data_IF_784890844545
#
_entry.id   IF_784890844545
#
_cell.length_a   1.000
_cell.length_b   1.000
_cell.length_c   1.000
_cell.angle_alpha   90.00
_cell.angle_beta   90.00
_cell.angle_gamma   90.00
#
_symmetry.space_group_name_H-M   'P 1'
#
loop_
_entity.id
_entity.type
_entity.pdbx_description
1 polymer ?
#
# COMPACT_ATOMS: atom_id res chain seq x y z
N UNK A 1 -6.22 -14.05 -1.23
CA UNK A 1 -7.09 -12.82 -1.70
C UNK A 1 -6.12 -11.46 -0.85
N UNK A 2 -6.38 -10.69 -2.40
CA UNK A 2 -5.55 -9.57 -1.59
C UNK A 2 -6.96 -8.58 -1.43
N UNK A 3 -6.67 -7.42 -0.58
CA UNK A 3 -8.08 -6.35 -0.36
C UNK A 3 -8.53 -5.87 -1.66
N UNK A 4 -8.07 -5.76 -3.07
CA UNK A 4 -8.55 -5.45 -3.88
C UNK A 4 -9.42 -6.28 -4.63
N UNK A 5 -9.20 -7.79 -4.72
CA UNK A 5 -9.66 -8.80 -5.04
C UNK A 5 -11.28 -9.10 -4.04
N UNK A 6 -11.11 -8.67 -2.86
CA UNK A 6 -11.99 -8.79 -2.20
C UNK A 6 -13.32 -7.82 -2.46
N UNK A 7 -12.39 -6.63 -2.79
CA UNK A 7 -13.63 -5.01 -2.82
C UNK A 7 -14.04 -5.30 -4.54
N UNK A 8 -13.45 -6.21 -5.03
CA UNK A 8 -13.57 -5.85 -6.68
C UNK A 8 -14.79 -7.18 -6.65
N UNK A 9 -14.60 -8.68 -5.77
CA UNK A 9 -15.97 -9.82 -5.65
C UNK A 9 -17.36 -8.73 -4.67
N UNK A 10 -17.09 -8.28 -3.78
CA UNK A 10 -18.17 -7.37 -3.33
C UNK A 10 -18.59 -6.48 -3.53
N UNK A 11 -18.19 -5.42 -4.75
CA UNK A 11 -18.73 -4.61 -5.71
C UNK A 11 -19.68 -5.79 -6.95
N UNK A 12 -18.84 -6.90 -7.14
CA UNK A 12 -20.23 -7.28 -8.01
C UNK A 12 -20.84 -8.09 -7.51
N UNK A 13 -20.70 -8.36 -6.16
CA UNK A 13 -21.93 -9.08 -5.31
C UNK A 13 -23.08 -8.09 -5.31
N UNK A 14 -22.95 -6.95 -5.02
CA UNK A 14 -23.82 -5.75 -4.58
C UNK A 14 -24.67 -5.02 -6.25
N UNK A 15 -23.70 -5.15 -7.34
CA UNK A 15 -24.22 -4.76 -8.17
C UNK A 15 -25.09 -6.25 -9.09
N UNK A 16 -25.19 -7.50 -8.65
CA UNK A 16 -25.61 -8.35 -9.03
C UNK A 16 -26.85 -8.51 -8.06
N UNK A 17 -27.72 -7.77 -8.15
CA UNK A 17 -28.76 -8.31 -6.88
C UNK A 17 -29.25 -9.93 -6.73
N UNK A 18 -28.48 -10.66 -6.15
CA UNK A 18 -28.58 -12.10 -5.93
C UNK A 18 -30.21 -12.40 -5.49
N UNK A 19 -30.99 -11.81 -4.93
CA UNK A 19 -32.23 -12.07 -4.52
C UNK A 19 -32.87 -11.81 -5.98
N UNK A 20 -32.82 -10.46 -7.09
CA UNK A 20 -33.58 -10.08 -7.91
C UNK A 20 -33.02 -11.53 -8.96
N UNK A 21 -32.09 -11.85 -9.14
CA UNK A 21 -32.05 -13.08 -9.94
C UNK A 21 -32.34 -14.46 -9.62
N UNK A 22 -32.28 -14.55 -8.12
CA UNK A 22 -33.08 -15.69 -7.58
C UNK A 22 -34.62 -15.47 -7.48
N UNK A 23 -35.48 -14.44 -7.57
CA UNK A 23 -36.98 -14.33 -7.91
C UNK A 23 -36.70 -14.59 -9.21
N UNK A 24 -35.95 -14.36 -10.36
CA UNK A 24 -36.13 -14.19 -11.58
C UNK A 24 -36.14 -15.60 -12.27
N UNK A 25 -34.94 -16.01 -11.42
CA UNK A 25 -34.97 -17.45 -11.77
C UNK A 25 -35.84 -18.70 -11.44
N UNK A 26 -36.36 -18.26 -10.00
CA UNK A 26 -37.75 -18.88 -9.42
C UNK A 26 -38.95 -18.91 -10.67
N UNK A 27 -39.13 -17.78 -11.23
CA UNK A 27 -40.21 -17.73 -11.77
C UNK A 27 -39.98 -18.45 -13.06
N UNK A 28 -39.18 -18.48 -13.80
CA UNK A 28 -38.34 -19.44 -14.76
C UNK A 28 -38.40 -20.43 -14.59
N UNK A 29 -38.25 -21.46 -13.70
CA UNK A 29 -38.39 -22.77 -12.97
C UNK A 29 -40.08 -22.92 -12.85
N UNK A 30 -40.84 -22.10 -12.56
CA UNK A 30 -42.18 -21.93 -12.42
C UNK A 30 -42.71 -22.48 -13.44
N UNK A 31 -42.34 -21.54 -15.00
CA UNK A 31 -42.64 -21.88 -15.93
C UNK A 31 -42.07 -23.08 -16.71
N UNK A 32 -41.11 -23.48 -16.50
CA UNK A 32 -40.70 -24.92 -16.97
C UNK A 32 -41.85 -26.11 -16.40
N UNK A 33 -42.64 -26.35 -15.06
CA UNK A 33 -42.87 -26.99 -14.19
C UNK A 33 -44.60 -26.64 -15.59
N UNK A 34 -45.40 -25.52 -15.18
CA UNK A 34 -46.04 -25.51 -16.64
C UNK A 34 -46.10 -25.62 -17.36
N UNK A 35 -44.63 -26.08 -18.31
CA UNK A 35 -44.69 -26.25 -19.52
C UNK A 35 -44.66 -27.91 -19.23
N UNK A 36 -44.12 -28.56 -18.65
CA UNK A 36 -44.26 -29.96 -18.24
C UNK A 36 -45.14 -30.58 -17.86
N UNK A 37 -46.58 -29.84 -16.91
CA UNK A 37 -47.69 -30.23 -16.91
C UNK A 37 -48.59 -30.15 -18.07
N UNK A 38 -48.13 -28.96 -18.82
CA UNK A 38 -48.84 -29.31 -19.82
C UNK A 38 -48.49 -29.89 -21.34
N UNK A 39 -47.66 -30.60 -21.24
CA UNK A 39 -47.16 -31.50 -22.64
C UNK A 39 -47.34 -32.85 -21.81
N UNK A 40 -47.30 -33.20 -20.31
CA UNK A 40 -47.97 -34.40 -19.93
C UNK A 40 -49.69 -34.27 -20.20
N UNK A 41 -50.55 -33.39 -20.40
CA UNK A 41 -51.64 -33.44 -20.65
C UNK A 41 -52.54 -33.35 -21.98
N UNK A 42 -51.48 -33.39 -22.93
CA UNK A 42 -51.89 -32.75 -24.35
C UNK A 42 -51.80 -34.09 -25.31
N UNK A 43 -52.98 -33.90 -25.75
CA UNK A 43 -53.35 -35.49 -26.43
C UNK A 43 -52.49 -35.29 -28.18
N UNK A 44 -52.15 -35.32 -28.88
CA UNK A 44 -50.99 -35.11 -29.89
C UNK A 44 -51.97 -36.21 -31.08
N UNK A 45 -52.18 -35.52 -32.17
CA UNK A 45 -52.39 -36.58 -33.09
C UNK A 45 -50.92 -37.17 -34.09
N UNK A 46 -51.22 -38.72 -34.68
CA UNK A 46 -50.76 -39.27 -35.43
C UNK A 46 -49.98 -38.93 -35.91
N UNK A 47 -50.09 -37.26 -36.56
CA UNK A 47 -48.93 -36.50 -37.45
C UNK A 47 -48.34 -35.23 -36.80
N UNK A 48 -48.48 -35.18 -35.74
CA UNK A 48 -47.85 -34.44 -34.70
C UNK A 48 -46.63 -34.89 -33.60
N UNK A 49 -44.98 -34.25 -34.31
CA UNK A 49 -44.93 -34.44 -33.60
C UNK A 49 -43.74 -33.82 -31.87
N UNK A 50 -44.96 -32.90 -31.30
CA UNK A 50 -44.98 -31.61 -30.30
C UNK A 50 -44.67 -32.57 -29.37
N UNK A 51 -45.48 -33.39 -29.05
CA UNK A 51 -45.17 -33.95 -27.77
C UNK A 51 -43.55 -34.25 -27.07
N UNK A 52 -42.66 -35.33 -28.15
CA UNK A 52 -41.85 -35.82 -28.91
C UNK A 52 -40.60 -34.83 -28.41
N UNK A 53 -40.69 -33.62 -29.14
CA UNK A 53 -39.64 -32.39 -28.86
C UNK A 53 -40.36 -31.72 -27.98
N UNK A 54 -41.38 -31.20 -27.22
CA UNK A 54 -41.51 -30.80 -26.67
C UNK A 54 -41.16 -31.47 -25.18
N UNK A 55 -41.46 -33.31 -25.00
CA UNK A 55 -40.76 -33.49 -23.86
C UNK A 55 -39.68 -33.80 -23.73
N UNK A 56 -38.59 -33.58 -24.96
CA UNK A 56 -37.38 -33.45 -25.06
C UNK A 56 -36.69 -32.48 -24.27
N UNK A 57 -36.98 -31.25 -24.80
CA UNK A 57 -36.91 -30.07 -24.13
C UNK A 57 -37.11 -29.69 -22.96
N UNK A 58 -38.14 -30.50 -22.52
CA UNK A 58 -38.78 -30.41 -20.49
C UNK A 58 -37.52 -31.14 -20.00
N UNK A 59 -37.62 -32.65 -20.63
CA UNK A 59 -36.30 -33.00 -19.86
C UNK A 59 -34.81 -32.52 -19.56
N UNK A 60 -34.83 -31.84 -20.57
CA UNK A 60 -33.02 -31.33 -20.66
C UNK A 60 -33.32 -29.78 -19.77
N UNK A 61 -34.40 -29.11 -19.96
CA UNK A 61 -34.61 -27.78 -19.29
C UNK A 61 -34.74 -28.51 -17.78
N UNK A 62 -35.51 -29.20 -17.45
CA UNK A 62 -35.53 -29.97 -15.96
C UNK A 62 -34.28 -30.16 -14.80
N UNK A 63 -33.26 -31.11 -16.00
CA UNK A 63 -31.98 -31.07 -15.44
C UNK A 63 -30.92 -29.96 -15.22
N UNK A 64 -31.53 -28.89 -15.75
CA UNK A 64 -30.44 -27.89 -15.86
C UNK A 64 -31.07 -27.30 -14.75
N UNK A 65 -32.25 -26.78 -14.33
CA UNK A 65 -33.17 -25.65 -13.67
C UNK A 65 -32.68 -26.75 -12.42
N UNK A 66 -32.88 -27.72 -11.77
CA UNK A 66 -32.63 -28.84 -10.70
C UNK A 66 -31.17 -28.51 -10.25
N UNK A 67 -29.94 -28.44 -11.78
CA UNK A 67 -28.55 -27.94 -11.08
C UNK A 67 -28.68 -26.38 -10.44
N UNK A 68 -29.53 -25.31 -10.75
CA UNK A 68 -29.40 -23.81 -10.83
C UNK A 68 -30.03 -23.88 -9.59
N UNK A 69 -31.24 -24.39 -9.21
CA UNK A 69 -32.11 -24.56 -7.94
C UNK A 69 -30.89 -25.23 -6.44
N UNK A 70 -30.01 -26.18 -6.80
CA UNK A 70 -29.39 -26.64 -5.88
C UNK A 70 -28.14 -25.36 -5.62
N UNK A 71 -27.55 -24.84 -6.58
CA UNK A 71 -26.90 -23.95 -6.55
C UNK A 71 -27.63 -22.66 -5.93
N UNK A 72 -28.70 -21.73 -6.39
CA UNK A 72 -29.49 -20.98 -5.20
C UNK A 72 -29.66 -21.32 -3.76
N UNK A 73 -30.00 -22.57 -3.63
CA UNK A 73 -30.08 -23.00 -2.06
C UNK A 73 -28.75 -23.03 -1.24
N UNK A 74 -27.71 -24.08 -1.93
CA UNK A 74 -26.59 -23.42 -1.65
C UNK A 74 -25.55 -22.00 -1.12
N UNK A 75 -26.04 -20.54 -2.15
CA UNK A 75 -25.63 -19.57 -1.79
C UNK A 75 -26.58 -18.95 -0.94
N UNK A 76 -28.62 -19.51 -1.04
CA UNK A 76 -28.65 -18.68 0.20
C UNK A 76 -28.85 -19.19 1.74
N UNK A 77 -28.08 -21.02 1.73
CA UNK A 77 -27.33 -21.34 2.94
C UNK A 77 -26.41 -20.74 3.22
N UNK A 78 -25.40 -20.28 2.56
CA UNK A 78 -23.81 -19.52 2.52
C UNK A 78 -23.86 -18.20 3.10
N UNK A 79 -25.05 -17.62 2.45
CA UNK A 79 -25.57 -16.22 2.95
C UNK A 79 -26.16 -16.02 4.06
N UNK A 80 -27.30 -16.67 4.38
CA UNK A 80 -27.78 -17.17 5.98
C UNK A 80 -26.69 -17.48 7.19
N UNK A 81 -26.07 -18.27 6.86
CA UNK A 81 -25.14 -18.40 7.72
C UNK A 81 -23.52 -17.43 8.10
N UNK A 82 -23.86 -16.61 6.68
CA UNK A 82 -22.43 -15.44 7.56
C UNK A 82 -23.45 -14.64 7.82
N UNK A 83 -24.31 -13.90 7.26
CA UNK A 83 -25.15 -13.05 8.05
C UNK A 83 -25.31 -13.44 9.98
N UNK A 84 -25.33 -14.45 9.68
CA UNK A 84 -25.42 -15.18 11.39
C UNK A 84 -24.20 -14.81 12.22
N UNK A 85 -22.90 -15.05 11.45
CA UNK A 85 -21.94 -15.36 12.10
C UNK A 85 -21.50 -13.93 12.33
N UNK A 86 -21.99 -12.88 11.62
CA UNK A 86 -21.93 -11.42 11.97
C UNK A 86 -22.55 -10.75 12.35
N UNK A 87 -23.49 -11.48 13.28
CA UNK A 87 -24.61 -11.37 14.14
C UNK A 87 -25.85 -10.39 13.25
N UNK A 88 -26.18 -10.19 11.90
CA UNK A 88 -26.74 -9.60 11.17
C UNK A 88 -28.17 -9.66 11.32
N UNK A 89 -28.64 -8.77 11.77
CA UNK A 89 -30.37 -8.75 11.85
C UNK A 89 -30.86 -9.72 10.23
N UNK A 90 -31.75 -10.33 10.68
CA UNK A 90 -32.61 -10.89 9.49
C UNK A 90 -33.55 -10.25 8.69
N UNK A 91 -33.55 -9.16 8.74
CA UNK A 91 -34.49 -8.08 7.71
C UNK A 91 -33.07 -7.35 7.26
N UNK A 92 -31.87 -7.07 7.79
CA UNK A 92 -30.83 -6.76 6.80
C UNK A 92 -31.03 -7.28 5.18
N UNK A 93 -30.71 -6.57 4.30
CA UNK A 93 -30.96 -6.49 3.33
C UNK A 93 -29.29 -7.29 2.68
N UNK A 94 -29.01 -8.27 1.51
CA UNK A 94 -27.89 -8.92 0.67
C UNK A 94 -27.11 -7.82 0.53
N UNK A 95 -27.73 -6.99 0.13
CA UNK A 95 -26.90 -5.57 -0.86
C UNK A 95 -26.20 -4.67 0.44
N UNK A 96 -27.07 -4.59 1.40
CA UNK A 96 -26.67 -3.92 2.99
C UNK A 96 -25.61 -4.20 3.32
N UNK A 97 -25.72 -5.62 3.34
CA UNK A 97 -24.73 -6.47 3.98
C UNK A 97 -23.18 -6.60 3.15
N UNK A 98 -22.94 -6.59 2.13
CA UNK A 98 -22.13 -6.56 1.25
C UNK A 98 -21.27 -5.79 1.45
N UNK A 99 -22.40 -4.49 1.31
CA UNK A 99 -21.71 -3.37 1.22
C UNK A 99 -20.71 -2.84 2.27
N UNK A 100 -20.76 -3.85 3.38
CA UNK A 100 -20.32 -3.00 4.67
C UNK A 100 -18.47 -3.54 4.67
N UNK A 101 -18.35 -4.84 3.87
CA UNK A 101 -17.35 -5.17 3.32
C UNK A 101 -16.35 -4.53 2.68
N UNK A 102 -17.47 -4.25 1.57
CA UNK A 102 -16.90 -3.28 0.30
C UNK A 102 -16.51 -2.27 0.85
N UNK A 103 -17.14 -1.59 1.96
CA UNK A 103 -16.72 -0.13 2.55
C UNK A 103 -15.12 -0.72 3.10
N UNK A 104 -15.55 -1.53 4.13
CA UNK A 104 -14.11 -2.05 4.55
C UNK A 104 -13.01 -2.38 3.79
N UNK A 105 -13.18 -2.69 2.69
CA UNK A 105 -12.52 -3.41 1.53
C UNK A 105 -11.39 -1.86 1.03
N UNK A 106 -11.98 -1.15 0.83
CA UNK A 106 -12.13 0.23 -0.11
C UNK A 106 -11.26 1.06 0.96
N UNK A 107 -11.66 1.40 1.87
CA UNK A 107 -11.08 1.93 3.21
C UNK A 107 -9.79 1.43 3.20
N UNK A 108 -9.45 0.13 3.80
CA UNK A 108 -8.35 -0.09 4.28
C UNK A 108 -7.41 -0.23 2.67
N UNK A 109 -7.90 -0.45 2.09
CA UNK A 109 -7.28 -0.45 0.56
C UNK A 109 -6.28 1.47 0.57
N UNK A 110 -7.13 2.25 0.65
CA UNK A 110 -6.98 3.73 1.04
C UNK A 110 -5.79 4.09 1.81
N UNK A 111 -6.32 3.60 2.94
CA UNK A 111 -4.94 3.61 4.19
C UNK A 111 -3.90 2.85 3.84
N UNK A 112 -3.84 1.27 3.50
CA UNK A 112 -2.54 0.77 3.11
C UNK A 112 -1.64 1.98 2.19
N UNK A 113 -2.49 2.45 1.05
CA UNK A 113 -1.67 3.35 0.05
C UNK A 113 -1.37 4.48 0.92
N UNK A 114 -1.76 5.22 1.57
CA UNK A 114 -1.54 6.48 2.35
C UNK A 114 -0.11 5.94 3.60
N UNK A 115 -0.02 4.67 3.80
CA UNK A 115 1.07 4.35 4.70
C UNK A 115 2.01 3.87 3.79
N UNK A 116 1.94 3.61 2.34
CA UNK A 116 3.12 3.42 1.49
C UNK A 116 3.43 4.71 1.20
N UNK A 117 2.50 5.26 0.66
CA UNK A 117 3.41 6.66 0.23
C UNK A 117 3.99 7.80 1.47
N UNK A 118 3.69 7.65 2.75
CA UNK A 118 4.08 7.64 3.34
C UNK A 118 5.47 7.37 4.33
N UNK A 119 5.91 6.14 4.08
CA UNK A 119 7.08 5.26 4.01
C UNK A 119 8.20 6.32 3.18
N UNK A 120 7.81 6.29 1.90
CA UNK A 120 8.27 6.62 0.83
C UNK A 120 8.72 7.92 0.72
N UNK A 121 7.90 8.71 1.49
CA UNK A 121 8.06 10.09 2.01
C UNK A 121 9.33 10.34 2.42
N UNK A 122 8.91 9.10 3.67
CA UNK A 122 10.23 9.20 5.19
C UNK A 122 11.42 8.83 4.70
N UNK A 123 11.59 8.17 3.54
CA UNK A 123 12.49 7.25 2.93
C UNK A 123 13.42 8.73 2.15
N UNK A 124 12.62 9.55 1.31
CA UNK A 124 13.07 10.40 0.75
C UNK A 124 13.56 11.79 1.73
N UNK A 125 13.12 11.87 2.77
CA UNK A 125 13.32 13.35 3.49
C UNK A 125 14.40 12.50 4.39
N UNK A 126 14.75 11.44 4.77
CA UNK A 126 16.15 11.25 5.24
C UNK A 126 17.25 10.80 4.32
N UNK A 127 16.78 10.65 3.06
CA UNK A 127 17.99 10.66 2.25
C UNK A 127 18.24 12.11 1.70
N UNK A 128 17.46 12.79 1.46
CA UNK A 128 17.74 14.18 1.31
C UNK A 128 18.31 15.43 2.86
N UNK A 129 18.10 14.66 3.96
CA UNK A 129 18.93 15.07 5.42
C UNK A 129 20.03 14.23 5.03
N UNK A 130 20.90 13.41 4.97
CA UNK A 130 22.13 12.62 4.76
C UNK A 130 22.64 13.69 3.42
N UNK A 131 22.12 13.63 2.48
CA UNK A 131 23.14 14.50 1.20
C UNK A 131 23.58 15.59 2.21
N UNK A 132 22.43 16.66 2.99
CA UNK A 132 22.66 17.65 3.59
C UNK A 132 23.70 17.64 4.61
N UNK A 133 24.03 16.76 5.15
CA UNK A 133 24.86 16.47 6.15
C UNK A 133 25.98 16.09 5.77
N UNK A 134 25.94 15.06 4.76
CA UNK A 134 26.99 14.67 3.66
C UNK A 134 27.83 16.11 3.00
N UNK A 135 26.85 17.17 2.64
CA UNK A 135 27.45 18.29 1.72
C UNK A 135 27.95 19.39 3.46
N UNK A 136 27.65 19.90 4.29
CA UNK A 136 27.81 20.20 5.14
C UNK A 136 29.09 20.00 5.76
N UNK A 137 29.25 18.76 5.88
CA UNK A 137 30.57 17.81 6.15
C UNK A 137 31.84 18.57 4.93
N UNK A 138 31.39 18.08 3.96
CA UNK A 138 32.24 18.86 2.97
C UNK A 138 32.74 19.81 2.73
N UNK A 139 31.76 21.17 3.07
CA UNK A 139 31.83 22.50 3.09
C UNK A 139 32.33 22.85 4.56
N UNK A 140 32.37 21.91 5.62
CA UNK A 140 33.59 22.36 6.64
C UNK A 140 34.78 21.97 6.55
N UNK A 141 34.78 20.61 6.11
CA UNK A 141 36.50 20.20 5.93
C UNK A 141 37.53 21.23 5.13
N UNK A 142 37.28 22.03 4.14
CA UNK A 142 38.39 23.11 3.94
C UNK A 142 38.41 24.37 4.82
N UNK A 143 37.52 24.26 5.29
CA UNK A 143 37.15 25.65 6.63
C UNK A 143 38.32 24.69 7.78
N UNK A 144 38.21 24.09 7.98
CA UNK A 144 39.24 22.91 9.44
C UNK A 144 40.37 23.26 8.89
N UNK A 145 40.73 22.34 7.88
CA UNK A 145 42.30 22.25 7.22
C UNK A 145 42.63 23.95 6.64
N UNK A 146 41.76 24.61 6.50
CA UNK A 146 42.37 26.18 6.08
C UNK A 146 42.56 26.77 7.45
N UNK A 147 41.91 26.46 8.71
CA UNK A 147 42.05 27.05 10.02
C UNK A 147 42.96 26.20 10.72
N UNK A 148 43.53 25.29 10.49
CA UNK A 148 44.74 24.61 11.21
C UNK A 148 45.86 25.13 10.46
N UNK A 149 46.15 25.46 8.88
CA UNK A 149 47.16 25.96 8.39
C UNK A 149 47.69 27.50 8.66
N UNK A 150 46.53 28.01 9.07
CA UNK A 150 46.55 30.05 9.65
C UNK A 150 46.76 29.44 11.11
N UNK A 151 46.71 28.85 11.94
CA UNK A 151 47.33 28.17 13.45
C UNK A 151 48.85 28.05 13.13
N UNK A 152 48.94 26.90 12.16
CA UNK A 152 50.26 26.65 11.85
C UNK A 152 51.23 27.95 11.87
N UNK A 153 50.53 28.66 10.50
CA UNK A 153 51.42 29.69 10.23
C UNK A 153 51.37 30.77 11.37
N UNK A 154 50.59 31.24 12.42
CA UNK A 154 51.34 31.93 13.71
C UNK A 154 51.96 31.60 14.63
N UNK A 155 52.05 30.17 14.51
CA UNK A 155 53.20 29.70 15.54
C UNK A 155 54.30 29.77 15.17
N UNK A 156 54.62 29.45 13.45
CA UNK A 156 55.89 30.03 12.83
C UNK A 156 56.59 30.86 12.65
N UNK A 157 55.05 32.34 12.93
CA UNK A 157 55.54 33.73 13.61
C UNK A 157 55.97 34.04 14.51
N UNK A 158 55.42 33.45 15.86
CA UNK A 158 55.73 33.37 17.02
C UNK A 158 57.39 32.78 17.48
N UNK A 159 57.56 31.64 16.63
CA UNK A 159 58.84 31.33 16.94
C UNK A 159 59.96 31.78 16.02
N UNK A 160 59.47 32.95 14.94
CA UNK A 160 60.65 33.99 14.52
C UNK A 160 60.64 34.92 15.18
N UNK A 161 59.96 35.55 15.97
CA UNK A 161 59.77 36.59 16.80
C UNK A 161 60.84 36.14 18.08
N UNK A 162 60.61 35.09 18.90
CA UNK A 162 61.50 34.40 19.77
C UNK A 162 62.52 34.64 19.43
N UNK A 163 62.98 34.11 18.30
CA UNK A 163 64.45 33.73 18.36
C UNK A 163 64.92 35.00 17.30
N UNK A 164 64.40 36.00 17.02
CA UNK A 164 65.19 37.78 16.61
C UNK A 164 65.00 38.41 17.99
N UNK A 165 64.26 38.13 18.90
CA UNK A 165 64.14 38.65 20.12
C UNK A 165 65.88 37.87 20.87
N UNK A 166 66.10 37.16 20.98
CA UNK A 166 66.97 36.27 21.77
C UNK A 166 68.29 36.62 21.17
N UNK A 167 68.51 36.69 19.79
CA UNK A 167 69.54 37.48 19.12
C UNK A 167 69.96 38.85 18.87
N UNK A 168 68.58 39.69 19.41
CA UNK A 168 68.67 40.93 19.76
C UNK A 168 69.81 41.17 21.33
N UNK A 169 69.03 40.19 22.24
CA UNK A 169 69.69 40.28 23.85
C UNK A 169 71.36 39.84 23.94
N UNK A 170 71.68 38.96 22.63
CA UNK A 170 72.81 38.56 22.57
C UNK A 170 73.95 39.61 21.99
N UNK A 171 73.12 40.26 20.88
CA UNK A 171 73.89 41.27 20.58
C UNK A 171 74.14 42.74 21.26
N UNK A 172 73.14 42.91 22.47
CA UNK A 172 73.48 43.86 23.17
C UNK A 172 74.09 43.56 24.44
N UNK A 173 74.26 42.51 24.97
CA UNK A 173 75.33 41.87 25.84
C UNK A 173 76.94 41.70 25.24
N UNK A 174 76.35 40.69 24.22
CA UNK A 174 78.21 41.43 23.54
C UNK A 174 78.80 42.61 23.21
N UNK A 175 77.59 43.33 23.00
CA UNK A 175 78.48 44.86 22.97
C UNK A 175 78.61 45.62 24.56
N UNK A 176 77.74 45.33 25.54
CA UNK A 176 78.45 45.95 26.88
C UNK A 176 79.94 45.69 27.09
N UNK A 177 80.08 43.97 26.87
CA UNK A 177 81.55 43.55 26.94
C UNK A 177 82.39 43.83 26.61
N UNK A 178 82.34 43.75 25.30
CA UNK A 178 83.76 44.66 24.57
C UNK A 178 83.90 46.06 25.22
N UNK A 179 82.69 47.01 25.54
CA UNK A 179 82.84 48.15 25.65
C UNK A 179 83.48 48.66 26.83
N UNK A 180 83.54 47.56 27.81
CA UNK A 180 84.86 47.38 29.46
C UNK A 180 86.11 46.82 28.95
N UNK A 181 86.64 46.55 28.21
CA UNK A 181 87.94 46.44 27.67
C UNK A 181 88.98 47.05 28.13
N UNK A 182 88.57 48.13 27.77
CA UNK A 182 90.07 49.32 27.63
C UNK A 182 90.58 50.23 28.36
N UNK A 183 91.62 50.19 29.01
CA UNK A 183 92.12 51.20 29.70
C UNK A 183 92.35 50.53 31.26
N UNK A 184 93.48 50.48 32.25
CA UNK A 184 94.47 50.99 32.31
C UNK A 184 95.84 49.76 33.12
N UNK A 185 96.67 49.19 32.66
CA UNK A 185 98.37 50.25 32.96
C UNK A 185 98.30 51.15 34.14
#
# INVERSE_FOLDING_TARGET
>A
MCIEEFAALCNKCKKNSYNDQSDAFNKFYNQIILIKQTVSSFEANKQDNYEQIMQKFVDTAEFQVEKVLEIDQQIKTKIEKTMEFFAESKNTKFEEFVQYFYDFAQNAQETLQQLKDDEINELKRIEKEKKKDDKKEQEEEPIRVGAQKLVAKKEEKEEKLTAAADGLMDGLMQGFINAGGKKRR
#
